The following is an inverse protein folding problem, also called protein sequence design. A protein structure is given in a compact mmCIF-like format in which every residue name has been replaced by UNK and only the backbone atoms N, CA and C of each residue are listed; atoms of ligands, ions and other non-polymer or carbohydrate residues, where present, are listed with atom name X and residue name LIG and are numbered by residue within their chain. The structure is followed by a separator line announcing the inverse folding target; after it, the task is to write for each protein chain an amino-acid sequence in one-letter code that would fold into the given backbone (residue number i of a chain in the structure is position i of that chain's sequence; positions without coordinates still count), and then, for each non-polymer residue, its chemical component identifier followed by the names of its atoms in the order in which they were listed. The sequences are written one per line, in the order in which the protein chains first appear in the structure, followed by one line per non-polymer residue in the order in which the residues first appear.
data_IF_634612848522
#
_entry.id   IF_634612848522
#
_cell.length_a   1.000
_cell.length_b   1.000
_cell.length_c   1.000
_cell.angle_alpha   90.00
_cell.angle_beta   90.00
_cell.angle_gamma   90.00
#
_symmetry.space_group_name_H-M   'P 1'
#
loop_
_entity.id
_entity.type
_entity.pdbx_description
1 polymer ?
#
# COMPACT_ATOMS: atom_id res chain seq x y z
N UNK A 1 -68.64 -1.88 10.67
CA UNK A 1 -67.56 -2.36 10.77
C UNK A 1 -66.49 -1.15 10.81
N UNK A 2 -66.58 -0.13 11.38
CA UNK A 2 -66.10 0.43 13.21
C UNK A 2 -65.38 -0.38 13.65
N UNK A 3 -64.69 0.26 14.34
CA UNK A 3 -63.30 0.31 15.38
C UNK A 3 -62.30 -0.70 15.01
N UNK A 4 -61.07 0.53 15.13
CA UNK A 4 -60.00 0.51 15.64
C UNK A 4 -58.79 0.86 15.89
N UNK A 5 -59.02 2.82 15.33
CA UNK A 5 -57.57 3.56 14.99
C UNK A 5 -57.84 5.32 16.46
N UNK A 6 -58.20 4.64 16.97
CA UNK A 6 -58.28 5.63 18.29
C UNK A 6 -57.68 5.68 19.75
N UNK A 7 -56.46 4.69 20.15
CA UNK A 7 -55.36 4.92 20.98
C UNK A 7 -54.20 5.05 20.81
N UNK A 8 -53.88 6.57 20.07
CA UNK A 8 -52.66 6.73 20.27
C UNK A 8 -52.00 8.25 20.86
N UNK A 9 -53.03 8.70 21.04
CA UNK A 9 -53.06 10.04 21.02
C UNK A 9 -52.13 10.98 22.34
N UNK A 10 -52.14 10.20 23.40
CA UNK A 10 -52.30 11.25 25.29
C UNK A 10 -50.85 10.55 25.75
N UNK A 11 -49.47 9.96 25.63
CA UNK A 11 -48.68 9.70 26.38
C UNK A 11 -47.44 10.87 26.20
N UNK A 12 -47.54 12.13 25.36
CA UNK A 12 -46.65 12.84 26.07
C UNK A 12 -47.09 14.65 26.53
N UNK A 13 -48.65 14.72 27.27
CA UNK A 13 -48.82 15.78 28.08
C UNK A 13 -48.40 15.92 29.49
N UNK A 14 -47.28 14.67 30.01
CA UNK A 14 -46.87 15.00 31.38
C UNK A 14 -45.18 15.41 31.30
N UNK A 15 -44.58 14.83 29.92
CA UNK A 15 -43.19 15.10 30.11
C UNK A 15 -42.66 16.45 30.22
N UNK A 16 -42.03 16.93 31.26
CA UNK A 16 -41.63 18.24 31.22
C UNK A 16 -40.69 18.75 30.13
N UNK A 17 -40.89 20.04 29.77
CA UNK A 17 -40.28 20.08 28.16
C UNK A 17 -38.74 20.44 28.29
N UNK A 18 -38.34 19.96 29.79
CA UNK A 18 -36.34 19.66 29.55
C UNK A 18 -35.88 18.71 29.17
N UNK A 19 -37.12 17.68 29.71
CA UNK A 19 -36.93 16.00 28.94
C UNK A 19 -37.07 15.93 27.65
N UNK A 20 -37.73 16.58 27.24
CA UNK A 20 -38.07 16.28 25.73
C UNK A 20 -36.78 17.34 24.91
N UNK A 21 -36.69 18.50 25.06
CA UNK A 21 -35.28 18.99 24.91
C UNK A 21 -34.23 17.88 25.16
N UNK A 22 -33.76 17.33 26.07
CA UNK A 22 -32.78 17.00 26.19
C UNK A 22 -32.98 15.16 25.80
N UNK A 23 -34.30 14.82 25.45
CA UNK A 23 -33.82 13.70 24.26
C UNK A 23 -33.85 14.13 23.18
N UNK A 24 -34.15 14.96 22.06
CA UNK A 24 -33.75 15.91 21.14
C UNK A 24 -32.65 15.83 20.91
N UNK A 25 -31.76 17.12 21.97
CA UNK A 25 -30.39 16.55 21.91
C UNK A 25 -29.41 15.90 22.00
N UNK A 26 -29.81 14.90 22.55
CA UNK A 26 -29.44 13.32 22.76
C UNK A 26 -29.32 12.16 21.44
N UNK A 27 -30.50 12.55 20.62
CA UNK A 27 -30.91 12.07 19.23
C UNK A 27 -29.88 12.59 18.24
N UNK A 28 -29.97 14.25 18.51
CA UNK A 28 -29.20 14.87 17.55
C UNK A 28 -27.50 14.68 17.49
N UNK A 29 -26.95 14.56 18.65
CA UNK A 29 -25.61 13.55 19.20
C UNK A 29 -25.55 12.73 18.49
N UNK A 30 -26.74 11.26 18.83
CA UNK A 30 -26.35 10.26 18.56
C UNK A 30 -26.29 9.83 16.87
N UNK A 31 -26.99 10.40 15.67
CA UNK A 31 -26.91 10.09 14.47
C UNK A 31 -25.59 10.21 14.07
N UNK A 32 -24.75 9.63 13.99
CA UNK A 32 -23.33 10.24 13.18
C UNK A 32 -23.78 9.80 11.84
N UNK A 33 -23.82 10.68 10.79
CA UNK A 33 -24.03 10.65 9.15
C UNK A 33 -22.71 9.97 8.65
N UNK A 34 -23.32 8.25 8.30
CA UNK A 34 -22.64 7.18 8.30
C UNK A 34 -21.89 7.25 6.72
N UNK A 35 -22.69 8.20 6.20
CA UNK A 35 -21.18 8.67 4.87
C UNK A 35 -20.24 9.84 5.15
N UNK A 36 -20.27 10.31 6.06
CA UNK A 36 -19.24 11.11 6.19
C UNK A 36 -17.92 10.07 6.88
N UNK A 37 -17.65 8.45 7.01
CA UNK A 37 -16.89 8.39 7.20
C UNK A 37 -15.31 7.65 6.45
N UNK A 38 -15.69 7.76 5.10
CA UNK A 38 -14.73 7.70 4.18
C UNK A 38 -14.11 9.00 3.98
N UNK A 39 -14.77 9.99 4.11
CA UNK A 39 -14.56 11.36 3.89
C UNK A 39 -13.50 12.03 4.84
N UNK A 40 -12.88 11.42 6.24
CA UNK A 40 -12.71 11.96 7.29
C UNK A 40 -11.54 12.19 6.70
N UNK A 41 -10.26 11.46 5.93
CA UNK A 41 -8.94 11.96 5.33
C UNK A 41 -9.32 12.95 4.61
N UNK A 42 -9.99 12.82 3.40
CA UNK A 42 -9.94 14.00 2.74
C UNK A 42 -10.46 15.50 3.45
N UNK A 43 -11.45 15.28 4.19
CA UNK A 43 -11.70 16.58 4.88
C UNK A 43 -10.51 16.85 5.83
N UNK A 44 -10.19 16.02 6.30
CA UNK A 44 -8.77 16.29 7.00
C UNK A 44 -7.96 17.36 6.47
N UNK A 45 -7.55 17.06 5.35
CA UNK A 45 -6.46 17.01 4.16
C UNK A 45 -7.10 18.69 3.80
N UNK A 46 -8.55 19.00 3.02
CA UNK A 46 -8.84 20.26 3.25
C UNK A 46 -9.12 21.06 4.51
N UNK A 47 -8.73 20.75 5.44
CA UNK A 47 -8.33 21.42 6.93
C UNK A 47 -7.28 21.96 6.98
N UNK A 48 -6.12 20.73 6.46
CA UNK A 48 -4.65 20.77 6.59
C UNK A 48 -4.60 22.19 5.74
N UNK A 49 -4.80 22.38 4.56
CA UNK A 49 -4.82 23.06 3.50
C UNK A 49 -5.36 24.35 4.05
N UNK A 50 -6.51 24.13 4.54
CA UNK A 50 -6.82 25.63 4.75
C UNK A 50 -6.15 26.13 5.99
N UNK A 51 -5.56 25.50 7.01
CA UNK A 51 -5.32 25.68 8.39
C UNK A 51 -3.70 26.39 7.97
N UNK A 52 -3.15 25.87 6.66
CA UNK A 52 -1.79 26.47 6.54
C UNK A 52 -0.94 25.79 7.14
N UNK A 53 -1.08 24.68 7.83
CA UNK A 53 0.01 23.95 8.18
C UNK A 53 1.50 24.16 7.72
N UNK A 54 2.64 23.66 8.27
CA UNK A 54 4.18 23.26 7.74
C UNK A 54 3.58 22.79 6.94
N UNK A 55 4.54 23.08 5.29
CA UNK A 55 4.25 22.17 4.12
C UNK A 55 4.84 20.78 4.62
N UNK A 56 5.55 20.43 5.67
CA UNK A 56 6.36 19.27 5.39
C UNK A 56 5.20 18.19 6.17
N UNK A 57 3.69 18.38 6.90
CA UNK A 57 3.45 17.73 7.59
C UNK A 57 1.86 17.46 6.74
N UNK A 58 1.88 18.66 5.69
CA UNK A 58 0.48 18.46 4.87
C UNK A 58 0.97 17.35 3.77
N UNK A 59 2.01 17.57 3.28
CA UNK A 59 3.23 16.04 2.30
C UNK A 59 2.96 14.75 2.77
N UNK A 60 3.33 14.88 4.08
CA UNK A 60 3.42 13.56 5.07
C UNK A 60 2.08 12.66 4.66
N UNK A 61 1.01 13.69 5.13
CA UNK A 61 -0.28 13.80 5.24
C UNK A 61 -0.92 13.16 3.71
N UNK A 62 -0.51 14.01 2.92
CA UNK A 62 -0.82 13.60 1.49
C UNK A 62 -0.49 12.29 1.21
N UNK A 63 0.69 12.18 0.87
CA UNK A 63 1.01 10.73 0.52
C UNK A 63 0.91 9.93 1.55
N UNK A 64 0.87 9.61 2.74
CA UNK A 64 -0.22 8.65 2.98
C UNK A 64 -1.51 7.90 2.27
N UNK A 65 -2.18 9.47 2.81
CA UNK A 65 -3.60 8.84 2.04
C UNK A 65 -3.52 8.37 0.08
N UNK A 66 -2.92 9.04 -0.13
CA UNK A 66 -2.24 8.68 -1.44
C UNK A 66 -2.22 6.82 -1.79
N UNK A 67 -1.46 6.20 -0.63
CA UNK A 67 -0.47 5.19 -0.42
C UNK A 67 -2.22 3.95 -0.22
N UNK A 68 -2.59 4.41 0.85
CA UNK A 68 -3.86 3.83 1.78
C UNK A 68 -4.74 3.74 0.16
N UNK A 69 -5.24 4.95 -0.58
CA UNK A 69 -6.11 5.07 -1.24
C UNK A 69 -5.29 3.90 -2.71
N UNK A 70 -4.38 4.04 -3.07
CA UNK A 70 -4.37 2.76 -3.77
C UNK A 70 -4.08 1.38 -3.53
N UNK A 71 -3.79 1.15 -2.37
CA UNK A 71 -3.40 0.06 -1.90
C UNK A 71 -5.04 -0.94 -2.05
N UNK A 72 -6.16 0.31 -1.75
CA UNK A 72 -7.92 -0.52 -1.67
C UNK A 72 -8.33 -0.14 -3.46
N UNK A 73 -7.67 0.43 -4.21
CA UNK A 73 -7.49 0.42 -5.54
C UNK A 73 -7.12 -0.44 -5.94
N UNK A 74 -5.56 -1.06 -5.82
CA UNK A 74 -5.19 -2.59 -6.26
C UNK A 74 -6.20 -3.76 -6.21
N UNK A 75 -6.42 -3.31 -5.12
CA UNK A 75 -7.13 -4.61 -4.08
C UNK A 75 -8.57 -4.87 -5.00
N UNK A 76 -9.22 -3.64 -5.38
CA UNK A 76 -10.26 -3.38 -6.24
C UNK A 76 -10.12 -4.03 -7.49
N UNK A 77 -9.29 -3.67 -8.45
CA UNK A 77 -9.17 -3.55 -9.06
C UNK A 77 -8.55 -5.61 -9.76
N UNK A 78 -8.04 -5.83 -8.74
CA UNK A 78 -7.97 -7.54 -8.70
C UNK A 78 -8.71 -8.39 -8.09
N UNK A 79 -10.66 -7.49 -7.62
CA UNK A 79 -11.40 -8.57 -7.54
C UNK A 79 -12.21 -8.72 -8.66
N UNK A 80 -12.47 -7.00 -9.57
CA UNK A 80 -12.79 -6.75 -10.45
C UNK A 80 -12.65 -7.81 -11.81
N UNK A 81 -11.26 -7.92 -11.94
CA UNK A 81 -10.21 -8.72 -13.00
C UNK A 81 -10.31 -9.52 -12.64
N UNK A 82 -10.91 -10.87 -11.83
CA UNK A 82 -10.96 -11.72 -11.13
C UNK A 82 -9.50 -12.58 -10.89
N UNK A 83 -8.64 -11.87 -10.46
CA UNK A 83 -7.32 -12.26 -10.31
C UNK A 83 -6.95 -13.62 -9.03
N UNK A 84 -7.82 -13.04 -8.12
CA UNK A 84 -8.37 -14.40 -6.92
C UNK A 84 -8.23 -15.87 -7.71
N UNK A 85 -9.20 -15.74 -8.73
CA UNK A 85 -9.49 -17.20 -9.24
C UNK A 85 -8.37 -17.79 -10.00
N UNK A 86 -7.59 -16.72 -10.50
CA UNK A 86 -5.86 -17.94 -11.46
C UNK A 86 -5.64 -18.24 -10.34
N UNK A 87 -5.21 -18.21 -8.97
CA UNK A 87 -4.97 -18.65 -8.10
C UNK A 87 -5.13 -20.32 -8.10
N UNK A 88 -6.75 -20.99 -8.20
CA UNK A 88 -7.24 -21.65 -8.41
C UNK A 88 -6.59 -22.73 -9.61
N UNK A 89 -6.75 -21.78 -10.34
CA UNK A 89 -5.78 -22.46 -11.88
C UNK A 89 -4.38 -22.89 -11.41
N UNK A 90 -3.38 -21.91 -10.94
CA UNK A 90 -1.97 -22.32 -10.07
C UNK A 90 -1.99 -23.16 -9.53
N UNK A 91 -2.60 -23.38 -8.55
CA UNK A 91 -2.81 -24.47 -7.28
C UNK A 91 -3.24 -25.89 -7.94
N UNK A 92 -4.03 -25.90 -8.93
CA UNK A 92 -4.28 -27.33 -9.65
C UNK A 92 -3.34 -28.16 -10.85
N UNK A 93 -2.60 -26.53 -11.26
CA UNK A 93 -1.03 -27.21 -12.07
C UNK A 93 0.09 -27.09 -10.78
N UNK A 94 0.03 -26.42 -9.81
CA UNK A 94 1.01 -27.35 -9.01
C UNK A 94 0.78 -28.37 -8.50
N UNK A 95 -0.74 -28.86 -8.19
CA UNK A 95 -0.67 -30.50 -7.46
C UNK A 95 0.04 -31.69 -8.72
N UNK A 96 -0.45 -31.14 -10.67
CA UNK A 96 0.00 -32.04 -11.47
C UNK A 96 1.73 -32.15 -11.61
N UNK A 97 2.19 -31.12 -11.56
CA UNK A 97 3.80 -31.13 -11.53
C UNK A 97 4.29 -31.21 -10.26
N UNK A 98 3.31 -31.63 -9.00
CA UNK A 98 4.13 -32.36 -7.94
C UNK A 98 4.14 -33.90 -8.02
N UNK A 99 3.09 -34.15 -9.04
CA UNK A 99 2.77 -35.59 -8.97
C UNK A 99 3.39 -36.10 -10.13
N UNK A 100 3.94 -35.52 -10.81
CA UNK A 100 5.11 -35.81 -11.87
C UNK A 100 5.66 -36.89 -11.98
N UNK A 101 5.65 -37.58 -12.63
CA UNK A 101 6.94 -39.03 -12.56
C UNK A 101 8.36 -39.02 -13.32
N UNK A 102 8.00 -37.13 -13.90
CA UNK A 102 9.42 -36.61 -14.21
C UNK A 102 10.28 -35.85 -13.56
N UNK A 103 11.22 -36.99 -13.11
CA UNK A 103 12.58 -35.91 -12.08
C UNK A 103 12.66 -34.32 -12.34
N UNK A 104 12.67 -34.06 -13.81
CA UNK A 104 13.39 -32.60 -14.49
C UNK A 104 12.43 -31.85 -13.77
N UNK A 105 11.08 -31.94 -14.17
CA UNK A 105 9.81 -31.49 -13.59
C UNK A 105 10.00 -30.85 -12.47
N UNK A 106 10.22 -32.00 -11.46
CA UNK A 106 9.87 -31.57 -10.01
C UNK A 106 10.90 -31.34 -9.59
N UNK A 107 12.33 -31.20 -10.04
CA UNK A 107 13.22 -30.34 -9.44
C UNK A 107 13.40 -28.83 -9.76
N UNK A 108 12.79 -28.79 -10.95
CA UNK A 108 12.93 -27.00 -11.92
C UNK A 108 11.87 -26.42 -11.15
N UNK A 109 10.78 -27.35 -10.82
CA UNK A 109 9.57 -26.74 -10.28
C UNK A 109 9.87 -26.34 -8.91
N UNK A 110 10.42 -27.26 -7.72
CA UNK A 110 10.55 -27.04 -6.50
C UNK A 110 11.71 -26.09 -6.29
N UNK A 111 12.95 -25.99 -6.95
CA UNK A 111 13.92 -24.95 -7.25
C UNK A 111 13.32 -23.60 -7.24
N UNK A 112 12.32 -23.28 -8.40
CA UNK A 112 11.52 -21.98 -8.48
C UNK A 112 10.93 -21.98 -7.50
N UNK A 113 9.98 -22.86 -7.08
CA UNK A 113 9.42 -22.38 -5.86
C UNK A 113 10.23 -22.19 -4.36
N UNK A 114 11.46 -22.50 -4.51
CA UNK A 114 12.34 -22.41 -3.20
C UNK A 114 12.92 -20.53 -3.60
N UNK A 115 13.21 -20.41 -5.00
CA UNK A 115 13.57 -18.83 -5.34
C UNK A 115 12.26 -18.05 -4.96
N UNK A 116 11.09 -18.36 -5.00
CA UNK A 116 9.83 -17.68 -4.67
C UNK A 116 9.68 -17.62 -3.20
N UNK A 117 9.82 -18.62 -2.84
CA UNK A 117 9.99 -18.28 -1.06
C UNK A 117 10.80 -17.47 -0.39
N UNK A 118 11.92 -17.29 -0.83
CA UNK A 118 12.93 -16.66 -1.09
C UNK A 118 12.84 -15.09 -0.66
N UNK A 119 12.35 -15.07 -2.10
CA UNK A 119 12.14 -13.79 -2.45
C UNK A 119 10.87 -13.18 -1.95
N UNK A 120 9.62 -13.36 -1.76
CA UNK A 120 8.74 -13.25 -0.80
C UNK A 120 9.20 -12.64 0.93
N UNK A 121 9.83 -14.13 1.25
CA UNK A 121 10.35 -13.71 2.56
C UNK A 121 11.62 -12.46 2.41
N UNK A 122 12.53 -12.15 1.93
CA UNK A 122 13.08 -11.00 1.50
C UNK A 122 12.47 -9.73 1.85
N UNK A 123 11.39 -9.79 0.80
CA UNK A 123 10.54 -8.56 0.61
C UNK A 123 9.56 -8.43 2.05
N UNK A 124 9.00 -9.71 2.38
CA UNK A 124 8.41 -9.70 4.15
C UNK A 124 9.60 -8.59 4.81
N UNK A 125 10.27 -9.52 4.80
CA UNK A 125 11.59 -9.09 6.49
C UNK A 125 12.09 -7.29 5.73
N UNK A 126 12.17 -6.84 4.76
CA UNK A 126 12.83 -5.70 4.32
C UNK A 126 11.46 -4.79 4.71
N UNK A 127 10.12 -5.01 4.38
CA UNK A 127 8.85 -4.26 4.51
C UNK A 127 9.01 -3.88 6.25
N UNK A 128 8.99 -5.33 6.70
CA UNK A 128 8.77 -5.06 8.43
C UNK A 128 9.76 -4.40 9.05
N UNK A 129 11.17 -4.47 8.81
CA UNK A 129 11.83 -3.58 9.70
C UNK A 129 11.76 -2.33 9.09
N UNK A 130 11.32 -1.87 7.87
CA UNK A 130 10.89 -0.48 7.77
C UNK A 130 9.99 0.41 8.71
N UNK A 131 9.01 -1.19 8.84
CA UNK A 131 7.83 -0.17 9.50
C UNK A 131 7.98 -0.24 11.09
N UNK A 132 9.10 -1.19 11.35
CA UNK A 132 9.24 -1.39 12.94
C UNK A 132 10.77 -0.01 13.11
N UNK A 133 11.10 0.18 12.37
CA UNK A 133 11.86 1.38 12.46
C UNK A 133 11.16 2.67 12.79
N UNK A 134 10.06 2.67 11.91
CA UNK A 134 9.52 3.83 11.97
C UNK A 134 8.22 3.43 13.54
N UNK A 135 7.81 2.87 13.45
CA UNK A 135 7.00 2.39 14.90
C UNK A 135 8.01 3.38 16.16
N UNK A 136 9.07 1.94 16.08
CA UNK A 136 10.33 2.47 17.44
C UNK A 136 10.56 3.97 17.55
N UNK A 137 10.93 4.62 15.99
CA UNK A 137 11.34 6.04 15.89
C UNK A 137 10.40 7.08 16.67
N UNK A 138 8.85 6.76 16.44
CA UNK A 138 7.77 7.44 16.55
C UNK A 138 7.58 7.32 18.49
N UNK A 139 7.77 6.27 18.65
CA UNK A 139 7.63 5.59 19.91
C UNK A 139 8.86 6.45 21.08
N UNK A 140 9.89 6.72 20.14
CA UNK A 140 11.13 6.99 21.38
C UNK A 140 10.94 8.46 21.29
N UNK A 141 10.51 9.37 20.12
CA UNK A 141 10.28 10.62 20.21
C UNK A 141 9.58 11.11 21.21
N UNK A 142 8.19 10.08 21.65
CA UNK A 142 7.50 10.43 22.11
C UNK A 142 7.64 9.90 23.85
N UNK A 143 8.49 9.05 23.87
CA UNK A 143 8.87 9.10 25.29
C UNK A 143 9.55 10.31 26.05
N UNK A 144 10.49 10.81 25.15
CA UNK A 144 11.63 11.56 24.95
C UNK A 144 10.92 13.39 24.95
N UNK A 145 9.49 13.30 24.45
CA UNK A 145 9.05 14.22 24.96
C UNK A 145 9.96 15.39 23.54
N UNK A 146 10.50 15.10 22.46
CA UNK A 146 10.77 15.44 21.77
C UNK A 146 9.98 15.84 19.96
N UNK A 147 8.47 15.72 20.48
CA UNK A 147 8.15 16.38 19.57
C UNK A 147 8.01 18.08 19.67
N UNK A 148 8.49 18.36 17.82
CA UNK A 148 8.27 19.81 17.98
C UNK A 148 6.76 20.25 17.94
N UNK A 149 6.74 21.24 18.28
CA UNK A 149 5.02 21.95 18.51
C UNK A 149 4.33 21.91 17.11
N UNK A 150 3.87 21.17 16.92
CA UNK A 150 2.61 20.54 16.13
C UNK A 150 3.33 19.27 14.97
N UNK A 151 4.48 18.67 15.54
CA UNK A 151 4.25 17.45 14.93
C UNK A 151 3.59 16.23 15.67
N UNK A 152 2.30 15.24 14.54
CA UNK A 152 1.77 14.52 15.39
C UNK A 152 2.54 13.14 15.75
N UNK A 153 1.98 12.42 16.46
CA UNK A 153 2.51 10.95 16.47
C UNK A 153 2.34 10.15 15.11
N UNK A 154 3.05 9.50 14.78
CA UNK A 154 3.11 8.67 13.28
C UNK A 154 2.42 9.24 11.71
N UNK A 155 0.62 9.75 12.41
CA UNK A 155 0.13 10.26 11.43
C UNK A 155 -1.08 11.11 11.71
N UNK A 156 -1.75 12.20 11.00
CA UNK A 156 -2.41 13.31 11.10
C UNK A 156 -3.57 12.78 10.96
N UNK A 157 -4.27 11.87 11.63
CA UNK A 157 -5.59 10.78 10.84
C UNK A 157 -6.93 12.31 12.16
N UNK A 158 -7.62 12.35 11.66
CA UNK A 158 -8.71 13.27 12.11
C UNK A 158 -9.41 12.30 12.56
N UNK A 159 -9.58 12.70 13.99
CA UNK A 159 -10.81 11.64 15.16
C UNK A 159 -11.44 12.54 15.65
N UNK A 160 -13.24 12.12 16.19
CA UNK A 160 -14.03 12.62 16.04
C UNK A 160 -13.78 12.68 17.75
N UNK A 161 -12.52 12.83 18.27
CA UNK A 161 -12.39 13.06 19.86
C UNK A 161 -11.34 13.74 20.14
N UNK A 162 -11.53 14.56 21.03
CA UNK A 162 -10.16 14.95 21.79
C UNK A 162 -9.18 14.58 22.23
N UNK A 163 -8.04 14.35 21.10
CA UNK A 163 -6.88 14.02 21.31
C UNK A 163 -6.04 13.95 22.51
N UNK A 164 -6.48 14.98 23.33
CA UNK A 164 -5.59 15.11 24.72
C UNK A 164 -5.76 14.16 25.78
N UNK A 165 -7.38 14.00 25.76
CA UNK A 165 -8.27 13.14 26.61
C UNK A 165 -7.34 11.72 26.61
N UNK A 166 -7.69 11.40 25.10
CA UNK A 166 -7.18 9.71 24.65
C UNK A 166 -6.09 9.71 23.72
N UNK A 167 -4.93 10.37 24.41
CA UNK A 167 -3.63 10.33 23.55
C UNK A 167 -3.12 8.59 23.66
N UNK A 168 -3.03 7.85 24.80
CA UNK A 168 -3.09 6.67 24.53
C UNK A 168 -3.72 5.63 23.71
N UNK A 169 -4.96 5.84 23.41
CA UNK A 169 -5.86 4.71 22.64
C UNK A 169 -5.32 5.29 21.20
N UNK A 170 -5.35 6.41 20.92
CA UNK A 170 -5.03 7.01 19.71
C UNK A 170 -3.71 6.62 19.24
N UNK A 171 -2.57 6.30 19.72
CA UNK A 171 -1.10 5.72 19.45
C UNK A 171 -1.34 4.30 19.32
N UNK A 172 -2.39 3.83 20.26
CA UNK A 172 -2.24 2.12 19.88
C UNK A 172 -3.06 1.84 18.39
N UNK A 173 -3.83 3.04 17.91
CA UNK A 173 -4.83 2.50 16.94
C UNK A 173 -3.90 2.86 15.91
N UNK A 174 -3.30 4.12 15.97
CA UNK A 174 -2.26 4.32 14.53
C UNK A 174 -1.65 3.03 14.35
N UNK A 175 -0.87 2.42 15.53
CA UNK A 175 0.21 1.31 15.31
C UNK A 175 -0.93 0.27 15.18
N UNK A 176 -1.66 -0.17 15.56
CA UNK A 176 -3.11 -1.04 14.21
C UNK A 176 -3.12 -0.48 13.19
N UNK A 177 -3.28 0.68 12.86
CA UNK A 177 -3.53 0.79 11.15
C UNK A 177 -2.08 0.90 10.49
N UNK A 178 -1.06 1.28 10.56
CA UNK A 178 -0.07 1.19 10.25
C UNK A 178 0.26 -0.05 9.80
N UNK A 179 0.54 -1.26 10.89
CA UNK A 179 0.39 -2.89 10.89
C UNK A 179 -0.41 -3.23 9.75
N UNK A 180 -2.13 -2.84 9.52
CA UNK A 180 -2.84 -3.06 8.45
C UNK A 180 -2.73 -3.00 7.58
N UNK A 181 -1.70 -1.53 7.10
CA UNK A 181 -1.43 -1.20 5.79
C UNK A 181 -0.07 -2.26 5.55
N UNK A 182 0.33 -2.53 6.34
CA UNK A 182 1.48 -2.98 6.05
C UNK A 182 1.78 -4.32 5.61
N UNK A 183 0.29 -5.15 6.38
CA UNK A 183 0.08 -6.59 5.66
C UNK A 183 -0.45 -6.40 4.19
N UNK A 184 -1.57 -5.25 3.90
CA UNK A 184 -2.07 -5.03 3.34
C UNK A 184 -1.07 -4.83 1.64
N UNK A 185 -0.11 -4.08 2.14
CA UNK A 185 1.07 -3.76 0.84
C UNK A 185 1.73 -5.17 0.61
N UNK A 186 2.12 -6.10 2.00
CA UNK A 186 2.45 -7.13 1.52
C UNK A 186 2.22 -7.92 0.59
N UNK A 187 0.46 -8.23 0.72
CA UNK A 187 -0.71 -9.02 0.45
C UNK A 187 -0.38 -8.77 -1.02
N UNK A 188 -0.62 -7.08 -1.77
CA UNK A 188 -1.10 -6.76 -3.07
C UNK A 188 -0.12 -6.68 -3.68
N UNK A 189 1.33 -6.54 -3.09
CA UNK A 189 2.52 -7.14 -3.83
C UNK A 189 3.04 -8.34 -4.42
N UNK A 190 2.52 -9.27 -3.36
CA UNK A 190 3.25 -10.64 -3.70
C UNK A 190 2.51 -11.09 -4.11
N UNK A 191 0.82 -10.90 -4.96
CA UNK A 191 -0.05 -11.71 -6.14
C UNK A 191 0.47 -11.47 -7.37
N UNK A 192 0.85 -10.60 -7.92
CA UNK A 192 1.18 -10.09 -9.25
C UNK A 192 2.79 -11.26 -9.33
N UNK A 193 3.70 -10.71 -8.37
CA UNK A 193 4.93 -11.85 -8.56
C UNK A 193 4.51 -13.23 -8.34
N UNK A 194 3.77 -13.81 -7.46
CA UNK A 194 3.27 -15.17 -7.82
C UNK A 194 3.11 -15.90 -9.17
N UNK A 195 2.14 -14.97 -9.63
CA UNK A 195 1.41 -15.36 -10.71
C UNK A 195 2.44 -15.46 -11.67
N UNK A 196 3.13 -14.11 -11.86
CA UNK A 196 4.49 -13.89 -12.85
C UNK A 196 5.65 -15.36 -12.77
N UNK A 197 5.83 -15.11 -11.69
CA UNK A 197 6.56 -16.79 -11.30
C UNK A 197 6.44 -17.95 -11.94
N UNK A 198 4.97 -18.12 -12.03
CA UNK A 198 4.19 -19.13 -11.99
C UNK A 198 4.42 -19.22 -13.88
N UNK A 199 4.04 -18.52 -14.06
CA UNK A 199 4.25 -18.52 -15.75
C UNK A 199 5.74 -18.61 -16.13
N UNK A 200 6.94 -18.12 -15.24
CA UNK A 200 8.35 -18.42 -15.70
C UNK A 200 8.46 -19.61 -15.14
N UNK A 201 7.96 -20.27 -14.30
CA UNK A 201 8.22 -22.04 -14.33
C UNK A 201 7.07 -22.67 -15.29
N UNK A 202 5.97 -22.27 -15.47
CA UNK A 202 5.41 -23.04 -16.96
C UNK A 202 6.04 -23.39 -18.32
N UNK A 203 6.81 -21.85 -18.54
CA UNK A 203 7.55 -21.76 -19.81
C UNK A 203 8.75 -22.81 -19.72
N UNK A 204 9.86 -22.84 -18.10
CA UNK A 204 10.69 -23.57 -18.50
C UNK A 204 10.64 -25.25 -18.21
N UNK A 205 9.45 -25.27 -17.94
CA UNK A 205 9.04 -26.81 -17.74
C UNK A 205 8.44 -27.16 -19.25
N UNK A 206 7.72 -26.03 -20.03
CA UNK A 206 7.23 -26.44 -21.10
C UNK A 206 8.74 -26.70 -22.22
N UNK A 207 9.68 -25.66 -21.83
CA UNK A 207 10.99 -25.90 -22.71
C UNK A 207 11.69 -27.32 -22.24
N UNK A 208 11.83 -27.97 -20.82
CA UNK A 208 12.38 -29.50 -20.86
C UNK A 208 11.69 -30.65 -21.56
N UNK A 209 10.22 -29.80 -21.84
CA UNK A 209 8.91 -31.20 -22.49
C UNK A 209 9.16 -31.02 -24.10
N UNK A 210 9.94 -29.98 -24.65
CA UNK A 210 10.22 -29.64 -25.51
C UNK A 210 12.03 -31.01 -25.81
N UNK A 211 12.72 -30.47 -25.49
CA UNK A 211 13.90 -30.83 -24.93
C UNK A 211 14.24 -32.81 -25.41
N UNK A 212 12.71 -32.93 -24.38
CA UNK A 212 12.56 -34.28 -23.75
C UNK A 212 12.18 -35.42 -25.86
N UNK A 213 11.13 -34.39 -25.77
CA UNK A 213 10.19 -35.04 -27.01
C UNK A 213 11.33 -34.97 -28.32
N UNK A 214 12.46 -34.13 -28.35
CA UNK A 214 13.45 -34.04 -29.37
C UNK A 214 14.31 -34.75 -29.48
N UNK A 215 14.82 -35.12 -27.98
CA UNK A 215 15.81 -36.14 -27.87
C UNK A 215 15.75 -37.54 -27.57
N UNK A 216 14.06 -37.60 -27.63
CA UNK A 216 13.85 -39.22 -27.59
C UNK A 216 14.08 -39.82 -28.44
N UNK A 217 14.98 -41.17 -28.80
CA UNK A 217 14.75 -41.55 -30.41
C UNK A 217 13.49 -42.64 -30.48
N UNK A 218 12.28 -41.62 -30.19
CA UNK A 218 11.06 -42.10 -30.61
C UNK A 218 10.64 -42.39 -32.09
N UNK A 219 11.10 -43.58 -32.80
CA UNK A 219 10.64 -43.68 -34.30
C UNK A 219 9.34 -43.64 -35.24
N UNK A 220 8.40 -43.77 -34.05
CA UNK A 220 6.85 -43.25 -34.61
C UNK A 220 7.21 -41.68 -34.58
N UNK A 221 7.00 -41.49 -35.92
CA UNK A 221 6.44 -39.84 -36.47
C UNK A 221 5.42 -39.48 -35.96
N UNK A 222 3.98 -40.57 -35.79
CA UNK A 222 2.94 -40.38 -35.51
C UNK A 222 2.83 -39.66 -33.98
N UNK A 223 3.38 -40.79 -33.12
CA UNK A 223 3.87 -40.43 -31.45
C UNK A 223 4.41 -38.29 -31.12
N UNK A 224 5.13 -38.61 -32.47
CA UNK A 224 5.95 -37.22 -32.16
C UNK A 224 5.16 -35.77 -32.34
N UNK A 225 4.13 -36.40 -33.22
CA UNK A 225 3.42 -35.01 -34.10
C UNK A 225 2.24 -34.92 -32.91
N UNK A 226 1.71 -36.10 -32.33
CA UNK A 226 1.03 -35.89 -31.04
C UNK A 226 1.39 -35.03 -30.07
N UNK A 227 2.93 -35.34 -29.85
CA UNK A 227 3.04 -34.72 -28.54
C UNK A 227 3.29 -33.36 -28.76
N UNK A 228 4.40 -32.74 -29.94
CA UNK A 228 4.35 -31.76 -30.24
C UNK A 228 2.89 -30.87 -30.35
N UNK A 229 1.73 -31.54 -30.52
CA UNK A 229 0.45 -30.72 -30.76
C UNK A 229 0.05 -30.25 -29.56
N UNK A 230 0.25 -31.39 -28.15
CA UNK A 230 0.22 -31.00 -26.79
C UNK A 230 1.25 -29.98 -26.28
N UNK A 231 2.22 -29.65 -26.45
CA UNK A 231 3.41 -28.82 -26.46
C UNK A 231 2.78 -27.42 -26.64
N UNK A 232 2.28 -27.71 -27.91
CA UNK A 232 1.37 -26.20 -28.71
C UNK A 232 0.50 -25.90 -27.76
N UNK A 233 -0.09 -26.97 -27.27
CA UNK A 233 -1.67 -26.59 -26.82
C UNK A 233 -1.57 -26.04 -25.62
N UNK A 234 -0.48 -26.36 -24.69
CA UNK A 234 -0.11 -26.21 -23.33
C UNK A 234 0.48 -24.63 -23.49
N UNK A 235 1.97 -24.10 -24.73
CA UNK A 235 2.25 -22.63 -25.30
C UNK A 235 0.92 -21.41 -25.40
N UNK A 236 -0.35 -22.24 -26.18
CA UNK A 236 -0.97 -21.05 -26.14
C UNK A 236 -1.37 -21.27 -25.38
N UNK A 237 -2.22 -21.60 -24.05
CA UNK A 237 -2.30 -21.91 -22.75
C UNK A 237 -2.00 -20.84 -22.09
N UNK A 238 -0.66 -20.75 -21.89
CA UNK A 238 0.40 -20.05 -21.04
C UNK A 238 0.17 -18.52 -21.78
N UNK A 239 0.22 -18.31 -22.93
CA UNK A 239 0.25 -16.96 -23.55
C UNK A 239 -1.13 -16.38 -23.37
N UNK A 240 -2.27 -17.72 -23.78
CA UNK A 240 -4.01 -16.92 -22.88
C UNK A 240 -4.24 -16.62 -21.56
N UNK A 241 -3.36 -16.92 -20.40
CA UNK A 241 -3.31 -17.19 -19.09
C UNK A 241 -2.56 -15.77 -18.98
N UNK A 242 -1.23 -15.15 -19.56
CA UNK A 242 -0.27 -13.92 -19.45
C UNK A 242 -0.78 -13.09 -20.28
N UNK A 243 -2.04 -12.97 -21.47
CA UNK A 243 -2.60 -12.31 -21.68
C UNK A 243 -3.47 -11.92 -20.81
N UNK A 244 -4.22 -12.86 -19.94
CA UNK A 244 -5.50 -12.10 -19.26
C UNK A 244 -4.97 -11.43 -18.05
N UNK A 245 -3.95 -12.13 -17.76
CA UNK A 245 -2.87 -11.41 -16.31
C UNK A 245 -2.40 -10.04 -16.54
N UNK A 246 -1.79 -9.73 -17.84
CA UNK A 246 -1.12 -8.05 -18.35
C UNK A 246 -2.78 -7.47 -18.61
N UNK A 247 -3.57 -7.54 -18.94
CA UNK A 247 -4.95 -7.41 -19.20
C UNK A 247 -5.34 -7.10 -17.83
N UNK A 248 -5.41 -7.76 -16.66
CA UNK A 248 -6.04 -7.63 -15.38
C UNK A 248 -4.79 -6.31 -14.77
N UNK A 249 -3.77 -6.73 -14.71
CA UNK A 249 -2.59 -6.20 -14.09
C UNK A 249 -2.07 -4.38 -14.38
N UNK A 250 -2.37 -4.52 -15.98
CA UNK A 250 -1.81 -3.40 -16.39
C UNK A 250 -1.82 -2.16 -16.15
N UNK A 251 -2.75 -1.56 -15.65
CA UNK A 251 -3.45 -0.41 -14.79
C UNK A 251 -3.03 -0.42 -13.46
N UNK A 252 -2.75 -1.51 -13.02
CA UNK A 252 -2.11 -1.32 -11.04
C UNK A 252 -0.31 -1.08 -11.65
N UNK A 253 -0.17 -1.65 -12.58
CA UNK A 253 1.62 -1.86 -13.08
C UNK A 253 1.50 -0.30 -13.30
N UNK A 254 1.08 0.57 -14.11
CA UNK A 254 1.23 1.83 -14.28
C UNK A 254 0.79 2.92 -13.21
N UNK A 255 -0.42 2.65 -12.59
CA UNK A 255 -0.21 3.48 -11.62
C UNK A 255 1.18 3.58 -10.51
N UNK A 256 1.04 2.29 -9.96
CA UNK A 256 2.41 1.93 -9.17
C UNK A 256 3.88 2.97 -9.57
N UNK A 257 4.12 2.53 -10.99
CA UNK A 257 5.17 3.15 -11.99
C UNK A 257 5.26 4.75 -11.75
N UNK A 258 3.71 5.35 -11.67
CA UNK A 258 3.35 6.99 -12.17
C UNK A 258 3.91 7.21 -10.64
N UNK A 259 3.59 6.21 -9.26
CA UNK A 259 3.77 6.96 -8.02
C UNK A 259 4.73 6.76 -7.23
N UNK A 260 5.57 5.59 -7.66
CA UNK A 260 7.26 5.76 -7.33
C UNK A 260 8.19 6.55 -8.01
N UNK A 261 7.68 6.85 -9.23
CA UNK A 261 8.31 8.04 -10.02
C UNK A 261 7.87 9.60 -8.87
N UNK A 262 6.83 9.67 -8.66
CA UNK A 262 6.19 10.76 -7.72
C UNK A 262 7.35 11.13 -6.66
N UNK A 263 6.90 9.77 -5.92
CA UNK A 263 8.16 9.40 -4.78
C UNK A 263 9.50 9.50 -4.61
N UNK A 264 10.12 8.43 -5.82
CA UNK A 264 11.91 9.41 -5.74
C UNK A 264 12.17 10.45 -6.16
N UNK A 265 11.09 11.65 -7.13
CA UNK A 265 11.39 13.03 -7.17
C UNK A 265 11.08 13.84 -6.02
N UNK A 266 10.28 13.28 -5.10
CA UNK A 266 9.87 14.17 -3.90
C UNK A 266 11.00 13.56 -2.82
N UNK A 267 11.62 12.56 -3.01
CA UNK A 267 12.21 12.28 -2.12
C UNK A 267 13.98 12.66 -2.69
N UNK A 268 14.33 12.45 -3.66
CA UNK A 268 15.04 13.48 -4.64
C UNK A 268 15.32 15.32 -4.56
N UNK A 269 14.07 15.47 -3.77
CA UNK A 269 13.58 16.76 -3.69
C UNK A 269 14.00 17.30 -2.48
N UNK A 270 13.90 16.52 -1.18
CA UNK A 270 14.17 16.58 -0.14
C UNK A 270 15.80 16.17 0.31
N UNK A 271 16.67 15.17 -0.44
CA UNK A 271 17.90 15.12 -0.14
C UNK A 271 18.65 16.59 -1.07
N UNK A 272 18.22 17.09 -1.93
CA UNK A 272 18.75 18.32 -2.55
C UNK A 272 18.80 19.31 -1.37
N UNK A 273 17.40 19.38 -0.52
CA UNK A 273 17.28 20.89 0.18
C UNK A 273 17.88 20.04 1.74
N UNK A 274 18.09 19.51 2.16
CA UNK A 274 18.70 18.71 3.18
C UNK A 274 20.18 18.38 3.01
N UNK A 275 20.53 18.69 1.98
CA UNK A 275 22.19 18.15 1.41
C UNK A 275 22.95 19.93 1.04
N UNK A 276 22.17 20.68 0.20
CA UNK A 276 22.77 21.72 -0.78
C UNK A 276 22.16 22.67 0.15
N UNK A 277 20.92 23.16 1.10
CA UNK A 277 20.67 24.35 1.53
C UNK A 277 21.82 24.87 2.60
N UNK A 278 22.11 23.58 3.59
CA UNK A 278 23.18 23.74 4.57
C UNK A 278 24.37 24.05 3.87
N UNK A 279 24.52 23.63 2.49
CA UNK A 279 26.00 23.95 2.58
C UNK A 279 25.89 25.50 1.42
N UNK A 280 24.83 26.06 1.19
CA UNK A 280 25.10 26.75 0.27
C UNK A 280 24.80 28.18 1.37
N UNK A 281 24.25 28.16 2.42
CA UNK A 281 24.07 29.08 3.56
C UNK A 281 25.43 29.43 4.56
N UNK A 282 26.47 28.08 4.52
CA UNK A 282 27.60 28.16 5.08
C UNK A 282 28.16 29.07 3.66
N UNK A 283 28.38 28.18 2.73
CA UNK A 283 29.28 29.37 1.47
C UNK A 283 28.95 30.95 1.92
N UNK A 284 26.97 31.32 1.64
CA UNK A 284 26.97 32.61 1.54
C UNK A 284 27.09 33.24 2.82
N UNK A 285 27.42 32.59 3.92
CA UNK A 285 27.88 33.35 5.40
C UNK A 285 29.57 33.78 5.35
N UNK A 286 30.34 32.29 4.53
CA UNK A 286 31.30 33.03 4.74
C UNK A 286 32.00 33.81 3.51
N UNK A 287 31.35 34.41 2.35
CA UNK A 287 31.31 35.68 1.39
C UNK A 287 30.92 36.79 2.29
N UNK A 288 29.87 36.50 3.17
CA UNK A 288 29.76 37.19 3.85
C UNK A 288 30.90 38.10 4.66
N UNK A 289 31.10 37.04 6.24
CA UNK A 289 32.21 37.41 7.01
C UNK A 289 33.05 37.74 6.06
N UNK A 290 33.95 37.70 4.91
CA UNK A 290 34.93 38.14 4.27
C UNK A 290 34.65 39.20 3.41
N UNK A 291 33.10 40.09 3.13
CA UNK A 291 33.11 41.34 2.60
C UNK A 291 33.19 42.04 3.88
N UNK A 292 32.86 41.98 5.45
CA UNK A 292 32.76 42.44 6.36
C UNK A 292 34.11 43.17 6.92
N UNK A 293 35.37 41.83 6.84
CA UNK A 293 36.63 41.75 6.72
C UNK A 293 37.04 42.70 6.48
N UNK A 294 36.76 42.82 4.72
CA UNK A 294 37.51 43.97 3.76
C UNK A 294 36.60 45.04 3.88
N UNK A 295 35.59 45.44 3.96
CA UNK A 295 34.79 46.45 4.57
C UNK A 295 36.13 47.05 6.13
N UNK A 296 36.06 46.18 7.38
CA UNK A 296 36.51 46.65 8.59
C UNK A 296 38.06 47.23 8.28
N UNK A 297 38.93 46.15 7.03
CA UNK A 297 40.53 46.97 7.14
C UNK A 297 40.66 47.26 6.27
N UNK A 298 39.34 47.58 5.15
CA UNK A 298 39.70 48.90 4.23
C UNK A 298 38.89 50.09 4.50
N UNK A 299 39.22 50.06 6.13
CA UNK A 299 38.93 51.79 6.59
C UNK A 299 40.47 52.29 5.59
N UNK A 300 40.38 53.46 4.86
CA UNK A 300 41.90 54.01 4.29
C UNK A 300 42.16 54.80 5.93
N UNK A 301 43.67 54.31 6.22
CA UNK A 301 44.27 55.49 7.03
C UNK A 301 45.04 56.53 6.13
N UNK A 302 44.53 57.65 6.40
CA UNK A 302 44.83 58.85 6.02
C UNK A 302 46.22 59.25 7.14
#
# INVERSE_FOLDING_TARGET
MSSDDETNKNITDGVPAGILQAAENVKNELVPDRSKKSLSLLIGFVELIKSHAKSDSLFGSLTLAIIITMMFYKIFIYLKNGIPYSFAEVMEEEKIHLKSDDEDIVETYLGQVAYFKWTISTQIMCTFFTVAVFIVSNIYKKINNSFKEGEVFMYEIWFPYDKNNYDTLISVLDVCMVSIGFFNNVAVASVPYTLMIYVSVELRILQIRIRKVFSSHETDDASVALKVKELIRKHQHIIEFLTKLNDGIKNVILIEYILDSVNVAAALLHIITAIILPFITKIALSYWMNSVVHLVIGLPTD
#
